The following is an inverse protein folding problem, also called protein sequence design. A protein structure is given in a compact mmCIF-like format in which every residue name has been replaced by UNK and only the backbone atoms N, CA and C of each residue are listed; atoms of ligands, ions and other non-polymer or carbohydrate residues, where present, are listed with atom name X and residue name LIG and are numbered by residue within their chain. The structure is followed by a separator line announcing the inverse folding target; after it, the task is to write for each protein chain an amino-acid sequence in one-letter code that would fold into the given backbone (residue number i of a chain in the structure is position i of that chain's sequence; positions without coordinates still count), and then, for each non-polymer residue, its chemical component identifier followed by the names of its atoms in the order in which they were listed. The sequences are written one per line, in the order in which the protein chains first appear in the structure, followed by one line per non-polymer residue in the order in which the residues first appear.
data_IF_160114345031
#
_entry.id   IF_160114345031
#
_cell.length_a   1.000
_cell.length_b   1.000
_cell.length_c   1.000
_cell.angle_alpha   90.00
_cell.angle_beta   90.00
_cell.angle_gamma   90.00
#
_symmetry.space_group_name_H-M   'P 1'
#
loop_
_entity.id
_entity.type
_entity.pdbx_description
1 polymer ?
#
# COMPACT_ATOMS: atom_id res chain seq x y z
N UNK A 1 -0.35 28.73 9.65
CA UNK A 1 0.26 27.29 9.56
C UNK A 1 0.35 26.95 8.28
N UNK A 2 1.17 27.04 7.08
CA UNK A 2 1.63 26.47 5.85
C UNK A 2 1.41 24.36 5.58
N UNK A 3 1.30 24.28 4.99
CA UNK A 3 1.49 22.87 4.22
C UNK A 3 3.00 22.54 3.72
N UNK A 4 3.76 21.71 3.84
CA UNK A 4 5.42 22.02 3.85
C UNK A 4 5.70 21.08 2.42
N UNK A 5 4.50 21.02 1.95
CA UNK A 5 4.77 20.46 -0.16
C UNK A 5 3.77 21.25 -0.51
N UNK A 6 2.80 21.79 -0.46
CA UNK A 6 2.12 22.96 -1.18
C UNK A 6 2.10 24.01 -1.11
N UNK A 7 2.70 24.52 0.49
CA UNK A 7 3.02 26.29 0.96
C UNK A 7 1.86 26.70 1.05
N UNK A 8 0.34 26.10 0.42
CA UNK A 8 -1.16 26.69 0.90
C UNK A 8 -1.20 26.24 2.76
N UNK A 9 -2.01 27.20 2.96
CA UNK A 9 -2.75 27.33 4.33
C UNK A 9 -3.47 25.24 4.66
N UNK A 10 -2.94 24.66 5.91
CA UNK A 10 -3.50 23.69 6.45
C UNK A 10 -4.58 23.36 7.20
N UNK A 11 -4.70 25.21 7.47
CA UNK A 11 -5.95 25.18 8.57
C UNK A 11 -7.23 24.49 7.48
N UNK A 12 -8.39 24.29 7.67
CA UNK A 12 -9.50 23.93 7.29
C UNK A 12 -9.76 22.45 6.55
N UNK A 13 -8.66 21.97 6.05
CA UNK A 13 -8.34 20.44 5.67
C UNK A 13 -7.12 19.58 6.59
N UNK A 14 -7.66 18.67 6.82
CA UNK A 14 -7.60 17.46 7.45
C UNK A 14 -6.04 17.60 7.82
N UNK A 15 -5.52 18.12 8.71
CA UNK A 15 -3.93 19.00 8.49
C UNK A 15 -3.27 17.81 9.36
N UNK A 16 -1.98 17.48 9.40
CA UNK A 16 -1.27 16.10 9.81
C UNK A 16 0.31 17.15 10.37
N UNK A 17 0.81 16.80 11.64
CA UNK A 17 2.20 16.97 11.42
C UNK A 17 3.15 15.58 11.14
N UNK A 18 3.94 15.98 10.26
CA UNK A 18 4.69 14.87 9.83
C UNK A 18 6.26 14.93 10.84
N UNK A 19 6.45 14.28 11.45
CA UNK A 19 7.62 14.23 12.61
C UNK A 19 9.48 14.47 11.22
N UNK A 20 9.60 15.44 11.68
CA UNK A 20 11.30 15.98 11.21
C UNK A 20 10.53 16.98 9.85
N UNK A 21 9.45 17.02 9.56
CA UNK A 21 9.04 17.48 8.54
C UNK A 21 8.36 19.27 8.72
N UNK A 22 7.32 19.27 9.63
CA UNK A 22 6.44 19.70 9.87
C UNK A 22 4.74 19.69 9.91
N UNK A 23 4.53 20.71 9.68
CA UNK A 23 2.79 20.57 9.15
C UNK A 23 2.50 20.42 7.61
N UNK A 24 1.34 19.54 7.60
CA UNK A 24 1.40 19.25 5.72
C UNK A 24 -0.17 18.75 5.50
N UNK A 25 -0.69 18.90 4.70
CA UNK A 25 -2.07 18.10 4.42
C UNK A 25 -1.50 16.45 4.33
N UNK A 26 -2.57 15.96 4.98
CA UNK A 26 -2.41 14.19 4.59
C UNK A 26 -2.55 14.30 3.49
N UNK A 27 -3.36 14.17 2.22
CA UNK A 27 -3.77 14.05 0.91
C UNK A 27 -1.90 14.59 0.54
N UNK A 28 -1.34 15.69 0.63
CA UNK A 28 -0.17 16.00 -0.52
C UNK A 28 1.34 15.09 0.60
N UNK A 29 1.35 14.88 1.78
CA UNK A 29 2.02 13.61 2.57
C UNK A 29 1.73 12.48 1.78
N UNK A 30 0.49 12.09 1.65
CA UNK A 30 0.23 10.65 1.01
C UNK A 30 0.98 10.66 -0.73
N UNK A 31 0.77 11.38 -1.12
CA UNK A 31 0.72 11.95 -2.55
C UNK A 31 2.80 11.94 -2.90
N UNK A 32 3.34 12.46 -1.55
CA UNK A 32 4.71 12.54 -1.88
C UNK A 32 5.25 10.87 -1.23
N UNK A 33 4.85 10.15 -0.43
CA UNK A 33 5.42 9.10 -0.16
C UNK A 33 4.93 8.28 -1.04
N UNK A 34 3.62 7.73 -1.88
CA UNK A 34 3.50 7.21 -3.36
C UNK A 34 4.25 7.54 -4.46
N UNK A 35 4.78 9.05 -4.56
CA UNK A 35 5.66 9.08 -5.43
C UNK A 35 6.95 9.14 -5.39
N UNK A 36 7.16 8.84 -4.03
CA UNK A 36 8.89 7.92 -4.11
C UNK A 36 9.02 6.80 -3.66
N UNK A 37 7.74 5.75 -4.13
CA UNK A 37 7.47 4.39 -3.48
C UNK A 37 7.80 4.10 -1.93
N UNK A 38 7.36 4.53 -1.34
CA UNK A 38 7.76 4.43 0.02
C UNK A 38 6.55 4.21 0.55
N UNK A 39 6.25 2.99 0.87
CA UNK A 39 5.10 2.37 1.69
C UNK A 39 5.75 2.03 3.44
N UNK A 40 4.82 2.23 3.80
CA UNK A 40 4.48 2.42 5.18
C UNK A 40 6.74 2.38 5.64
N UNK A 41 7.35 3.29 5.52
CA UNK A 41 8.58 3.27 6.30
C UNK A 41 9.70 2.86 5.20
N UNK A 42 9.10 1.56 4.18
CA UNK A 42 10.21 0.77 3.21
C UNK A 42 10.16 2.01 1.93
N UNK A 43 11.20 2.26 1.58
CA UNK A 43 11.54 3.02 0.12
C UNK A 43 12.19 2.16 -0.76
N UNK A 44 10.78 1.82 -1.25
CA UNK A 44 10.91 0.46 -2.91
C UNK A 44 12.15 1.04 -3.58
N UNK A 45 12.10 2.28 -3.87
CA UNK A 45 13.03 2.74 -4.74
C UNK A 45 14.31 2.99 -4.32
N UNK A 46 14.81 2.35 -3.44
CA UNK A 46 15.96 2.36 -2.83
C UNK A 46 16.58 0.92 -2.92
N UNK A 47 15.35 -0.02 -3.17
CA UNK A 47 15.75 -1.58 -3.35
C UNK A 47 16.84 -1.76 -4.66
N UNK A 48 17.67 -2.48 -4.83
CA UNK A 48 18.58 -3.16 -5.78
C UNK A 48 17.48 -4.28 -6.34
N UNK A 49 17.90 -4.57 -7.62
CA UNK A 49 16.97 -5.55 -8.33
C UNK A 49 17.07 -7.20 -7.28
N UNK A 50 17.94 -7.31 -6.29
CA UNK A 50 17.67 -8.74 -6.26
C UNK A 50 16.14 -8.54 -4.79
N UNK A 51 16.81 -7.74 -4.08
CA UNK A 51 15.84 -7.23 -3.13
C UNK A 51 14.38 -6.72 -3.64
N UNK A 52 14.22 -6.13 -4.47
CA UNK A 52 13.16 -5.97 -5.15
C UNK A 52 12.06 -7.11 -5.74
N UNK A 53 13.06 -8.09 -6.56
CA UNK A 53 12.54 -9.30 -6.64
C UNK A 53 11.63 -10.13 -5.41
N UNK A 54 12.61 -10.23 -4.30
CA UNK A 54 12.37 -11.02 -3.23
C UNK A 54 11.16 -10.53 -2.95
N UNK A 55 11.42 -9.10 -2.31
CA UNK A 55 9.77 -8.23 -2.13
C UNK A 55 8.81 -9.06 -3.12
N UNK A 56 8.70 -8.73 -4.15
CA UNK A 56 7.72 -9.02 -5.43
C UNK A 56 7.51 -10.21 -5.03
N UNK A 57 8.16 -11.49 -5.00
CA UNK A 57 7.77 -12.82 -4.57
C UNK A 57 7.00 -13.06 -2.87
N UNK A 58 7.43 -12.38 -1.65
CA UNK A 58 6.82 -12.16 -0.82
C UNK A 58 5.67 -11.80 -0.78
N UNK A 59 5.31 -10.52 -1.66
CA UNK A 59 3.60 -10.03 -1.95
C UNK A 59 3.19 -11.09 -2.82
N UNK A 60 3.30 -11.50 -3.22
CA UNK A 60 2.82 -12.67 -4.46
C UNK A 60 2.49 -13.84 -3.45
N UNK A 61 3.36 -14.65 -2.80
CA UNK A 61 3.23 -15.45 -1.76
C UNK A 61 1.67 -15.00 -0.72
N UNK A 62 1.94 -14.01 -0.12
CA UNK A 62 0.75 -13.26 0.65
C UNK A 62 -0.57 -12.78 0.20
N UNK A 63 -0.62 -12.70 -1.33
CA UNK A 63 -1.75 -12.88 -2.21
C UNK A 63 -2.52 -13.90 -2.18
N UNK A 64 -1.52 -15.35 -2.54
CA UNK A 64 -2.35 -16.32 -2.91
C UNK A 64 -2.65 -16.72 -1.40
N UNK A 65 -1.71 -16.34 -0.34
CA UNK A 65 -2.35 -17.08 0.68
C UNK A 65 -3.86 -16.50 1.60
N UNK A 66 -3.99 -14.91 1.08
CA UNK A 66 -5.64 -14.22 1.10
C UNK A 66 -6.41 -14.69 0.20
N UNK A 67 -5.97 -15.33 -1.24
CA UNK A 67 -7.11 -15.42 -1.61
C UNK A 67 -7.86 -16.89 -1.67
N UNK A 68 -9.29 -16.21 -1.56
CA UNK A 68 -10.54 -17.08 -1.00
C UNK A 68 -9.97 -18.84 -2.12
N UNK A 69 -9.57 -19.54 -1.24
CA UNK A 69 -9.71 -20.97 -1.37
C UNK A 69 -11.54 -20.87 -3.10
N UNK A 70 -11.15 -20.92 -3.94
CA UNK A 70 -12.52 -20.93 -5.16
C UNK A 70 -12.99 -22.55 -4.99
N UNK A 71 -12.51 -23.27 -4.04
CA UNK A 71 -13.25 -24.78 -4.17
C UNK A 71 -13.87 -25.04 -2.97
N UNK A 72 -14.48 -24.22 -1.37
CA UNK A 72 -14.77 -25.03 -0.35
C UNK A 72 -16.38 -24.20 -0.90
N UNK A 73 -17.13 -24.28 -1.73
CA UNK A 73 -18.29 -24.21 -1.48
C UNK A 73 -18.83 -25.61 -2.03
N UNK A 74 -19.15 -26.54 -1.16
CA UNK A 74 -19.94 -27.99 -1.29
C UNK A 74 -21.17 -27.25 -2.18
N UNK A 75 -20.97 -27.84 -3.46
CA UNK A 75 -22.07 -28.55 -4.26
C UNK A 75 -21.61 -29.99 -4.44
N UNK A 76 -23.29 -30.59 -4.05
CA UNK A 76 -23.23 -31.89 -4.07
C UNK A 76 -22.85 -32.92 -5.11
N UNK A 77 -22.45 -33.71 -4.67
CA UNK A 77 -22.03 -35.24 -5.42
C UNK A 77 -23.53 -35.42 -6.44
N UNK A 78 -23.43 -35.46 -7.52
CA UNK A 78 -24.41 -36.02 -8.53
C UNK A 78 -23.50 -36.23 -9.60
N UNK A 79 -22.80 -37.67 -9.36
CA UNK A 79 -22.03 -38.48 -10.68
C UNK A 79 -23.74 -39.37 -11.68
N UNK A 80 -23.92 -38.96 -12.03
CA UNK A 80 -25.17 -39.58 -13.33
C UNK A 80 -23.93 -40.48 -13.89
N UNK A 81 -24.20 -41.99 -13.62
CA UNK A 81 -23.89 -42.59 -14.46
C UNK A 81 -24.55 -43.38 -15.69
N UNK A 82 -24.03 -42.83 -16.93
CA UNK A 82 -24.60 -43.36 -18.25
C UNK A 82 -23.93 -44.87 -19.10
#
# INVERSE_FOLDING_TARGET
MRCHYCKKEVLGSNPITVPGIGPAHDICHQTRLTTERIFNGLNIAQLDDVQFNELSDLVMMEKNSRAPSLGASCDEFEIELF
#
